data_IF_323680962223
#
_entry.id   IF_323680962223
#
_cell.length_a   1.000
_cell.length_b   1.000
_cell.length_c   1.000
_cell.angle_alpha   90.00
_cell.angle_beta   90.00
_cell.angle_gamma   90.00
#
_symmetry.space_group_name_H-M   'P 1'
#
loop_
_entity.id
_entity.type
_entity.pdbx_description
1 polymer ?
#
# COMPACT_ATOMS: atom_id res chain seq x y z
N UNK A 1 -3.27 -36.50 -0.17
CA UNK A 1 -1.57 -36.34 -0.19
C UNK A 1 -1.67 -34.75 -0.21
N UNK A 2 -1.62 -34.39 0.80
CA UNK A 2 -1.98 -32.59 1.00
C UNK A 2 -0.75 -32.06 0.22
N UNK A 3 -1.17 -31.19 -0.72
CA UNK A 3 -0.50 -29.90 -1.86
C UNK A 3 0.33 -29.06 -0.97
N UNK A 4 0.62 -29.18 0.41
CA UNK A 4 1.20 -28.09 0.48
C UNK A 4 2.48 -28.38 1.35
N UNK A 5 3.50 -28.84 0.14
CA UNK A 5 5.09 -29.09 -0.17
C UNK A 5 5.23 -27.44 0.21
N UNK A 6 6.15 -27.23 1.03
CA UNK A 6 6.75 -26.04 1.49
C UNK A 6 8.45 -25.90 0.37
N UNK A 7 8.39 -24.74 0.07
CA UNK A 7 9.47 -24.93 -0.96
C UNK A 7 10.57 -26.07 -0.32
N UNK A 8 10.64 -25.68 0.27
CA UNK A 8 12.32 -26.94 1.42
C UNK A 8 11.54 -27.99 1.17
N UNK A 9 10.61 -29.11 1.13
CA UNK A 9 10.12 -29.73 0.76
C UNK A 9 10.30 -30.63 -0.32
N UNK A 10 10.04 -28.97 -1.41
CA UNK A 10 10.55 -29.87 -2.91
C UNK A 10 11.51 -29.63 -3.07
N UNK A 11 12.97 -29.32 -2.34
CA UNK A 11 14.18 -29.69 -2.50
C UNK A 11 14.76 -30.99 -1.78
N UNK A 12 13.70 -32.26 -1.35
CA UNK A 12 13.41 -32.94 -0.67
C UNK A 12 14.04 -33.20 0.91
N UNK A 13 14.25 -31.74 1.47
CA UNK A 13 14.19 -31.69 3.02
C UNK A 13 12.67 -31.92 3.55
N UNK A 14 13.30 -32.53 4.49
CA UNK A 14 11.79 -32.62 5.47
C UNK A 14 12.04 -31.48 6.84
N UNK A 15 10.33 -30.94 6.41
CA UNK A 15 10.37 -29.68 7.23
C UNK A 15 9.08 -29.97 8.20
N UNK A 16 9.12 -29.28 9.54
CA UNK A 16 7.87 -29.61 10.27
C UNK A 16 7.56 -27.80 10.54
N UNK A 17 6.48 -27.80 10.27
CA UNK A 17 5.50 -26.05 10.66
C UNK A 17 4.84 -26.39 11.69
N UNK A 18 5.16 -25.53 12.51
CA UNK A 18 4.57 -25.26 14.31
C UNK A 18 4.27 -23.62 14.24
N UNK A 19 2.79 -23.74 14.40
CA UNK A 19 1.66 -22.87 14.93
C UNK A 19 1.12 -22.40 15.70
N UNK A 20 0.71 -21.39 16.33
CA UNK A 20 -0.07 -20.96 17.25
C UNK A 20 -1.51 -20.73 17.18
N UNK A 21 -1.96 -20.37 15.94
CA UNK A 21 -3.25 -20.45 15.31
C UNK A 21 -4.35 -21.39 15.41
N UNK A 22 -5.15 -21.56 14.75
CA UNK A 22 -6.05 -22.34 14.29
C UNK A 22 -6.19 -22.29 12.71
N UNK A 23 -5.88 -20.93 12.38
CA UNK A 23 -6.15 -20.44 10.67
C UNK A 23 -4.68 -20.19 10.51
N UNK A 24 -4.69 -20.30 9.42
CA UNK A 24 -3.39 -20.75 8.57
C UNK A 24 -3.28 -18.93 7.45
N UNK A 25 -1.91 -18.56 7.82
CA UNK A 25 -1.90 -17.44 7.45
C UNK A 25 -2.76 -16.15 8.02
N UNK A 26 -3.14 -16.08 9.39
CA UNK A 26 -3.09 -15.09 9.97
C UNK A 26 -2.11 -13.63 10.20
N UNK A 27 -2.33 -12.61 9.76
CA UNK A 27 -3.56 -11.29 10.06
C UNK A 27 -3.51 -11.49 8.23
N UNK A 28 -2.48 -11.88 7.27
CA UNK A 28 -2.82 -11.56 5.92
C UNK A 28 -3.70 -12.36 4.95
N UNK A 29 -4.53 -13.41 5.61
CA UNK A 29 -5.62 -13.98 4.49
C UNK A 29 -6.50 -14.63 5.33
N UNK A 30 -7.62 -13.85 6.21
CA UNK A 30 -8.55 -14.22 6.29
C UNK A 30 -9.81 -14.80 5.78
N UNK A 31 -10.16 -15.43 5.15
CA UNK A 31 -11.35 -15.84 4.16
C UNK A 31 -12.58 -16.10 5.32
N UNK A 32 -13.96 -15.56 5.21
CA UNK A 32 -14.95 -16.14 5.49
C UNK A 32 -16.29 -16.33 4.54
N UNK A 33 -16.32 -17.43 5.32
CA UNK A 33 -17.46 -18.43 3.90
C UNK A 33 -18.74 -18.59 4.98
N UNK A 34 -19.92 -18.25 4.82
CA UNK A 34 -21.12 -18.12 5.27
C UNK A 34 -22.42 -17.74 3.97
N UNK A 35 -23.44 -18.00 4.73
CA UNK A 35 -24.60 -18.60 3.66
C UNK A 35 -25.00 -16.77 3.70
N UNK A 36 -24.60 -15.76 4.07
CA UNK A 36 -24.78 -14.21 3.95
C UNK A 36 -24.02 -13.62 2.61
N UNK A 37 -22.89 -14.00 2.61
CA UNK A 37 -21.69 -13.37 2.06
C UNK A 37 -21.09 -14.21 0.88
N UNK A 38 -21.19 -15.67 0.49
CA UNK A 38 -20.96 -16.61 0.10
C UNK A 38 -19.02 -16.95 0.25
N UNK A 39 -18.49 -15.87 0.07
CA UNK A 39 -16.69 -15.67 0.82
C UNK A 39 -16.86 -13.59 0.98
N UNK A 40 -16.33 -13.84 1.73
CA UNK A 40 -15.10 -12.65 1.69
C UNK A 40 -14.22 -12.39 2.51
N UNK A 41 -13.37 -11.95 1.51
CA UNK A 41 -11.88 -11.12 3.02
C UNK A 41 -12.20 -10.48 3.79
N UNK A 42 -11.88 -10.92 4.84
CA UNK A 42 -11.78 -10.07 5.74
C UNK A 42 -10.22 -9.26 6.71
N UNK A 43 -8.97 -10.25 6.06
CA UNK A 43 -8.18 -9.96 5.50
C UNK A 43 -6.99 -8.72 4.73
N UNK A 44 -5.83 -9.26 4.23
CA UNK A 44 -5.12 -8.85 2.83
C UNK A 44 -6.38 -9.53 1.23
N UNK A 45 -6.51 -8.92 0.85
CA UNK A 45 -7.13 -9.49 -0.36
C UNK A 45 -6.60 -8.95 -1.60
N UNK A 46 -5.42 -7.73 -1.75
CA UNK A 46 -5.23 -7.01 -3.12
C UNK A 46 -4.00 -7.47 -3.53
N UNK A 47 -3.89 -7.93 -4.77
CA UNK A 47 -2.44 -8.42 -5.14
C UNK A 47 -2.52 -7.42 -6.54
N UNK A 48 -1.29 -6.88 -6.71
CA UNK A 48 -1.20 -6.19 -8.15
C UNK A 48 -0.09 -6.57 -9.66
N UNK A 49 0.20 -5.84 -10.14
CA UNK A 49 1.17 -5.52 -11.18
C UNK A 49 2.61 -5.38 -10.16
N UNK A 50 3.54 -6.12 -10.79
CA UNK A 50 4.99 -6.27 -9.47
C UNK A 50 4.87 -7.02 -8.41
N UNK A 51 3.89 -7.19 -8.02
CA UNK A 51 3.69 -8.68 -7.06
C UNK A 51 4.38 -10.04 -7.61
N UNK A 52 5.12 -10.57 -8.31
CA UNK A 52 5.20 -11.62 -8.92
C UNK A 52 4.90 -12.62 -8.41
N UNK A 53 5.38 -12.47 -7.06
CA UNK A 53 6.25 -13.79 -6.45
C UNK A 53 4.64 -14.51 -6.26
N UNK A 54 3.75 -13.46 -5.20
CA UNK A 54 2.40 -14.03 -5.00
C UNK A 54 1.65 -14.39 -6.02
N UNK A 55 1.43 -13.71 -7.41
CA UNK A 55 0.68 -13.91 -8.03
C UNK A 55 1.22 -15.38 -9.06
N UNK A 56 2.57 -15.48 -9.05
CA UNK A 56 3.19 -17.01 -9.17
C UNK A 56 2.42 -18.12 -8.26
N UNK A 57 2.78 -18.08 -6.71
CA UNK A 57 1.92 -18.88 -6.48
C UNK A 57 1.07 -19.00 -6.29
N UNK A 58 0.21 -18.20 -6.29
CA UNK A 58 -1.37 -18.41 -6.56
C UNK A 58 -1.77 -19.04 -7.65
N UNK A 59 -1.18 -18.57 -8.71
CA UNK A 59 -1.48 -19.21 -10.40
C UNK A 59 -0.89 -21.28 -10.25
N UNK A 60 0.19 -21.16 -9.34
CA UNK A 60 0.56 -22.49 -8.72
C UNK A 60 -0.68 -23.75 -8.33
N UNK A 61 -0.96 -22.90 -7.30
CA UNK A 61 -2.13 -23.22 -6.86
C UNK A 61 -3.29 -23.56 -7.26
N UNK A 62 -3.40 -23.05 -8.65
CA UNK A 62 -5.17 -23.12 -9.13
C UNK A 62 -5.86 -21.89 -8.88
N UNK A 63 -5.14 -20.95 -8.11
CA UNK A 63 -6.33 -19.86 -7.58
C UNK A 63 -6.31 -18.70 -8.96
N UNK A 64 -7.63 -17.99 -8.96
CA UNK A 64 -7.77 -17.15 -9.94
C UNK A 64 -7.68 -15.63 -9.61
N UNK A 65 -7.56 -14.54 -10.21
CA UNK A 65 -7.94 -13.19 -9.95
C UNK A 65 -8.85 -12.27 -10.41
N UNK A 66 -9.10 -11.54 -10.08
CA UNK A 66 -10.31 -10.82 -10.82
C UNK A 66 -10.53 -8.92 -10.78
N UNK A 67 -10.80 -8.19 -11.62
CA UNK A 67 -10.28 -6.65 -10.97
C UNK A 67 -11.30 -6.27 -10.20
N UNK A 68 -10.93 -5.53 -9.75
CA UNK A 68 -11.81 -4.47 -8.73
C UNK A 68 -12.66 -3.83 -9.56
N UNK A 69 -13.41 -3.13 -9.19
CA UNK A 69 -14.59 -2.77 -9.98
C UNK A 69 -13.91 -1.16 -9.79
N UNK A 70 -13.32 -0.65 -11.05
CA UNK A 70 -13.13 1.21 -11.30
C UNK A 70 -13.78 1.63 -11.99
N UNK A 71 -15.08 1.27 -12.99
CA UNK A 71 -15.76 1.49 -14.44
C UNK A 71 -16.00 3.09 -14.08
N UNK A 72 -16.95 3.20 -12.85
CA UNK A 72 -17.65 4.18 -12.53
C UNK A 72 -16.30 5.26 -12.41
N UNK A 73 -17.07 6.18 -11.61
CA UNK A 73 -16.53 7.54 -10.72
C UNK A 73 -16.04 7.02 -9.49
N UNK A 74 -14.76 7.21 -9.04
CA UNK A 74 -14.51 7.72 -7.40
C UNK A 74 -14.80 8.67 -7.17
N UNK A 75 -14.87 8.62 -5.75
CA UNK A 75 -15.69 9.67 -5.08
C UNK A 75 -14.91 10.56 -3.95
N UNK A 76 -14.54 11.55 -3.68
CA UNK A 76 -13.77 12.44 -2.94
C UNK A 76 -14.60 12.89 -1.93
N UNK A 77 -14.87 12.65 -0.78
CA UNK A 77 -15.75 13.56 0.02
C UNK A 77 -14.97 14.24 1.27
N UNK A 78 -15.25 15.82 1.19
CA UNK A 78 -14.26 16.56 1.99
C UNK A 78 -15.42 17.56 2.12
N UNK A 79 -15.77 17.92 3.27
CA UNK A 79 -16.21 19.18 4.23
C UNK A 79 -17.86 19.01 3.51
N UNK A 80 -18.20 17.87 3.51
CA UNK A 80 -19.59 17.65 3.68
C UNK A 80 -20.30 17.29 1.78
N UNK A 81 -19.44 17.43 1.71
CA UNK A 81 -19.27 17.44 -0.25
C UNK A 81 -18.41 16.32 -0.73
N UNK A 82 -19.43 16.02 -1.76
CA UNK A 82 -18.82 14.72 -2.71
C UNK A 82 -18.42 15.11 -4.05
N UNK A 83 -17.18 15.05 -4.58
CA UNK A 83 -16.67 15.50 -5.85
C UNK A 83 -16.73 14.30 -6.65
N UNK A 84 -17.02 13.85 -7.58
CA UNK A 84 -16.65 12.23 -8.48
C UNK A 84 -15.78 12.63 -9.21
N UNK A 85 -14.79 11.57 -9.56
CA UNK A 85 -13.56 11.66 -10.04
C UNK A 85 -13.24 10.68 -10.88
N UNK A 86 -12.36 10.70 -11.67
CA UNK A 86 -11.42 9.41 -12.41
C UNK A 86 -9.65 9.65 -12.53
N UNK A 87 -9.10 8.46 -12.03
CA UNK A 87 -7.66 8.39 -12.08
C UNK A 87 -7.46 8.08 -10.83
N UNK A 88 -5.71 7.82 -10.13
CA UNK A 88 -5.67 7.46 -9.07
C UNK A 88 -5.82 8.47 -7.98
N UNK A 89 -5.72 9.97 -8.48
CA UNK A 89 -5.86 11.07 -7.09
C UNK A 89 -6.97 12.19 -7.44
N UNK A 90 -7.72 12.73 -6.31
CA UNK A 90 -8.50 13.53 -6.40
C UNK A 90 -8.03 14.80 -7.74
N UNK A 91 -8.73 15.65 -8.59
CA UNK A 91 -8.79 16.75 -8.58
C UNK A 91 -8.33 17.99 -7.87
N UNK A 92 -7.46 18.57 -7.98
CA UNK A 92 -6.94 19.96 -7.13
C UNK A 92 -7.59 20.83 -8.07
N UNK A 93 -8.42 21.95 -8.49
CA UNK A 93 -8.88 23.28 -9.11
C UNK A 93 -8.07 24.52 -8.85
N UNK A 94 -8.22 24.58 -7.65
CA UNK A 94 -7.01 25.77 -7.19
C UNK A 94 -5.47 25.60 -7.43
N UNK A 95 -5.08 26.80 -8.49
CA UNK A 95 -3.60 26.42 -9.24
C UNK A 95 -2.63 26.47 -8.00
N UNK A 96 -2.81 26.86 -6.90
CA UNK A 96 -1.65 26.65 -5.65
C UNK A 96 -1.51 26.05 -5.11
N UNK A 97 -2.86 25.00 -4.63
CA UNK A 97 -3.10 23.94 -4.02
C UNK A 97 -2.54 22.75 -5.69
N UNK A 98 -3.39 23.31 -6.78
CA UNK A 98 -2.20 22.09 -7.84
C UNK A 98 -0.66 22.21 -7.36
N UNK A 99 -0.35 23.26 -7.87
CA UNK A 99 1.19 22.80 -7.36
C UNK A 99 1.70 22.59 -6.32
N UNK A 100 1.24 22.83 -5.23
CA UNK A 100 1.72 22.66 -4.10
C UNK A 100 1.24 20.76 -3.62
N UNK A 101 0.36 20.27 -4.10
CA UNK A 101 0.32 18.76 -4.42
C UNK A 101 0.64 17.69 -5.35
N UNK A 102 0.97 18.69 -6.85
CA UNK A 102 1.92 18.11 -6.96
C UNK A 102 3.05 17.87 -6.65
N UNK A 103 3.93 18.89 -5.83
CA UNK A 103 5.07 19.36 -5.46
C UNK A 103 5.12 17.72 -4.51
N UNK A 104 4.38 17.75 -3.46
CA UNK A 104 3.93 16.72 -2.39
C UNK A 104 4.73 15.51 -2.61
N UNK A 105 3.87 14.84 -4.16
CA UNK A 105 3.81 13.77 -4.13
C UNK A 105 5.41 13.56 -5.21
N UNK A 106 5.89 14.66 -6.22
CA UNK A 106 7.44 14.66 -6.70
C UNK A 106 8.01 14.57 -5.90
N UNK A 107 8.29 15.71 -4.89
CA UNK A 107 9.13 15.29 -3.47
C UNK A 107 9.28 13.90 -2.46
N UNK A 108 8.36 13.75 -2.71
CA UNK A 108 8.03 11.94 -1.55
C UNK A 108 8.72 11.34 -2.56
N UNK A 109 8.26 10.89 -3.68
CA UNK A 109 9.01 10.23 -5.36
C UNK A 109 10.26 10.31 -5.01
N UNK A 110 10.93 11.67 -5.41
CA UNK A 110 12.64 11.83 -5.21
C UNK A 110 13.02 11.50 -4.15
N UNK A 111 12.64 12.44 -3.14
CA UNK A 111 13.38 11.53 -1.62
C UNK A 111 13.94 9.95 -1.51
N UNK A 112 12.46 9.71 -2.03
CA UNK A 112 12.41 7.21 -1.95
C UNK A 112 13.59 7.27 -3.02
N UNK A 113 14.25 7.90 -4.13
CA UNK A 113 14.90 7.57 -5.00
C UNK A 113 16.06 7.35 -4.30
N UNK A 114 16.59 8.55 -3.12
CA UNK A 114 17.86 8.31 -2.45
C UNK A 114 17.73 7.57 -1.56
N UNK A 115 16.86 6.65 -1.04
CA UNK A 115 17.17 5.67 0.00
C UNK A 115 17.49 4.75 -0.78
N UNK A 116 18.45 3.93 -0.21
CA UNK A 116 18.26 2.08 -0.91
C UNK A 116 17.30 0.95 -0.45
N UNK A 117 17.22 -0.01 -1.34
CA UNK A 117 16.04 -1.06 -1.24
C UNK A 117 16.13 -1.74 -0.02
N UNK A 118 17.49 -2.16 0.09
CA UNK A 118 17.83 -3.32 1.14
C UNK A 118 18.43 -2.58 2.30
N UNK A 119 18.69 -1.35 2.35
CA UNK A 119 19.70 -0.67 3.42
C UNK A 119 18.95 0.78 3.42
N UNK A 120 18.00 0.90 3.85
CA UNK A 120 17.44 2.64 3.86
C UNK A 120 18.33 3.24 5.29
N UNK A 121 18.81 2.87 6.15
CA UNK A 121 19.56 3.61 7.01
C UNK A 121 20.88 4.16 6.72
N UNK A 122 21.50 3.25 5.22
CA UNK A 122 22.72 3.93 4.61
C UNK A 122 22.20 5.06 3.55
N UNK A 123 21.05 5.43 3.54
CA UNK A 123 20.61 6.57 2.53
C UNK A 123 21.27 7.84 3.22
N UNK A 124 21.05 9.33 1.87
CA UNK A 124 22.60 10.18 2.69
C UNK A 124 21.85 11.21 3.44
N UNK A 125 20.65 11.41 3.52
CA UNK A 125 19.80 11.91 4.89
C UNK A 125 19.14 10.68 5.59
N UNK A 126 19.35 10.22 6.17
CA UNK A 126 18.87 8.81 6.81
C UNK A 126 18.62 9.06 8.16
N UNK A 127 19.64 9.91 9.13
CA UNK A 127 19.75 10.27 10.25
C UNK A 127 18.82 11.57 10.20
N UNK A 128 18.96 12.34 9.29
CA UNK A 128 17.96 13.34 9.22
C UNK A 128 15.82 13.22 9.40
N UNK A 129 15.99 12.27 7.99
CA UNK A 129 14.90 11.57 8.07
C UNK A 129 14.27 10.75 9.42
N UNK A 130 14.86 10.13 9.55
CA UNK A 130 14.17 8.93 10.74
C UNK A 130 14.18 9.68 11.79
N UNK A 131 14.64 10.60 11.95
CA UNK A 131 14.45 12.01 13.50
C UNK A 131 13.19 12.24 13.44
N UNK A 132 12.63 12.85 12.20
CA UNK A 132 11.30 13.68 11.42
C UNK A 132 10.17 12.54 11.85
N UNK A 133 8.84 12.82 11.79
CA UNK A 133 7.88 11.89 11.72
C UNK A 133 7.50 12.40 10.29
N UNK A 134 6.15 11.58 9.61
CA UNK A 134 5.89 11.63 8.85
C UNK A 134 4.81 13.09 8.51
N UNK A 135 4.48 13.55 9.98
CA UNK A 135 3.80 15.18 10.57
C UNK A 135 4.79 15.84 9.69
N UNK A 136 6.27 16.15 10.79
CA UNK A 136 6.82 17.22 10.44
C UNK A 136 7.36 17.35 8.70
N UNK A 137 7.09 16.23 8.11
CA UNK A 137 7.71 16.27 6.99
C UNK A 137 6.90 16.71 6.14
N UNK A 138 5.82 16.69 6.53
CA UNK A 138 4.59 16.96 5.81
C UNK A 138 4.25 18.76 5.68
N UNK A 139 4.23 19.17 7.04
CA UNK A 139 4.42 20.37 7.68
C UNK A 139 5.09 21.27 6.59
N UNK A 140 6.56 20.53 6.59
CA UNK A 140 7.61 20.76 6.07
C UNK A 140 7.78 21.36 4.34
N UNK A 141 6.71 20.46 3.77
CA UNK A 141 7.04 20.51 2.18
C UNK A 141 5.37 21.23 1.70
N UNK A 142 4.59 21.13 2.53
CA UNK A 142 2.92 21.26 2.07
C UNK A 142 2.64 22.43 2.23
N UNK A 143 2.35 23.39 1.70
CA UNK A 143 1.97 25.42 1.98
C UNK A 143 0.38 24.93 2.29
N UNK A 144 -0.86 24.63 1.65
CA UNK A 144 -1.64 24.25 1.64
C UNK A 144 -2.42 23.51 2.55
N UNK A 145 -3.36 23.49 3.38
CA UNK A 145 -4.42 22.64 4.33
C UNK A 145 -4.49 21.91 3.67
N UNK A 146 -5.36 21.94 1.93
CA UNK A 146 -5.93 20.94 1.36
C UNK A 146 -4.52 19.78 1.20
N UNK A 147 -3.35 20.00 0.79
CA UNK A 147 -2.10 18.65 0.59
C UNK A 147 -2.13 18.45 1.99
N UNK A 148 -2.11 19.11 2.90
CA UNK A 148 -1.38 18.16 4.52
C UNK A 148 -2.42 17.43 4.65
N UNK A 149 -3.97 18.20 4.32
CA UNK A 149 -4.84 17.04 4.83
C UNK A 149 -5.10 15.54 3.77
N UNK A 150 -4.71 15.92 2.75
CA UNK A 150 -4.70 14.63 1.83
C UNK A 150 -3.34 13.62 2.32
N UNK A 151 -2.00 14.19 2.38
CA UNK A 151 -1.11 13.77 2.70
C UNK A 151 -1.19 12.91 4.04
N UNK A 152 -1.99 13.61 4.99
CA UNK A 152 -2.21 12.91 6.35
C UNK A 152 -3.02 11.65 5.84
N UNK A 153 -3.86 11.94 5.22
CA UNK A 153 -4.93 10.61 4.69
C UNK A 153 -4.10 10.08 3.95
N UNK A 154 -3.13 9.80 3.19
CA UNK A 154 -2.08 9.16 2.43
C UNK A 154 -1.38 8.29 3.23
N UNK A 155 -0.86 8.56 4.57
CA UNK A 155 -0.20 8.21 5.26
C UNK A 155 -1.01 7.17 6.24
N UNK A 156 -2.43 7.45 6.90
CA UNK A 156 -3.27 6.78 7.02
C UNK A 156 -3.82 5.55 6.63
N UNK A 157 -3.92 5.79 5.09
CA UNK A 157 -4.53 4.61 4.25
C UNK A 157 -3.17 3.43 4.05
N UNK A 158 -2.22 3.35 3.80
CA UNK A 158 -1.06 3.30 3.56
C UNK A 158 -0.29 2.48 4.70
N UNK A 159 0.15 2.92 5.61
CA UNK A 159 0.38 2.10 7.01
C UNK A 159 -0.49 2.19 8.35
N UNK A 160 -1.42 2.76 8.09
CA UNK A 160 -2.88 2.35 9.48
C UNK A 160 -2.56 2.99 10.54
N UNK A 161 -1.47 4.13 10.88
CA UNK A 161 -1.30 4.80 12.05
C UNK A 161 -0.93 6.32 11.53
N UNK A 162 -0.95 7.15 12.57
CA UNK A 162 -0.88 8.62 12.61
C UNK A 162 0.26 9.23 11.83
N UNK A 163 0.39 10.49 11.11
CA UNK A 163 1.29 10.97 10.52
C UNK A 163 2.73 11.47 11.71
N UNK A 164 2.12 11.49 13.21
CA UNK A 164 3.19 11.86 13.99
C UNK A 164 3.42 10.75 14.87
N UNK A 165 3.49 9.05 14.48
CA UNK A 165 3.89 8.25 14.93
C UNK A 165 4.50 7.44 13.90
N UNK A 166 5.04 8.13 12.79
CA UNK A 166 5.52 7.08 11.98
C UNK A 166 6.87 7.63 11.70
N UNK A 167 7.93 7.34 11.39
CA UNK A 167 9.62 8.08 10.72
C UNK A 167 8.98 8.23 9.48
N UNK A 168 9.88 9.86 8.74
CA UNK A 168 9.38 10.17 7.58
C UNK A 168 10.41 9.20 6.50
N UNK A 169 11.54 8.63 7.61
CA UNK A 169 12.76 7.97 6.73
C UNK A 169 11.93 6.23 6.04
N UNK A 170 11.24 5.62 7.55
CA UNK A 170 10.48 4.55 6.78
C UNK A 170 9.45 4.65 6.41
N UNK A 171 8.52 5.81 6.29
CA UNK A 171 7.44 6.10 5.65
C UNK A 171 7.76 6.08 4.03
N UNK A 172 9.16 6.97 3.37
CA UNK A 172 9.68 7.26 2.28
C UNK A 172 10.34 5.80 1.57
N UNK A 173 10.53 4.85 2.14
CA UNK A 173 11.28 4.16 1.54
C UNK A 173 10.29 2.94 1.51
N UNK A 174 8.85 3.07 2.65
CA UNK A 174 7.78 2.05 1.91
C UNK A 174 7.02 1.97 1.21
N UNK A 175 6.92 3.68 1.13
CA UNK A 175 6.29 4.31 -0.48
C UNK A 175 7.20 3.58 -1.77
N UNK A 176 8.52 3.77 -2.06
CA UNK A 176 9.20 3.24 -2.71
C UNK A 176 9.26 1.65 -2.99
N UNK A 177 9.66 1.07 -2.15
CA UNK A 177 9.62 -0.35 -2.06
C UNK A 177 8.20 -0.86 -2.66
N UNK A 178 7.13 0.07 -2.92
CA UNK A 178 6.01 -0.50 -3.57
C UNK A 178 6.18 0.44 -4.77
N UNK A 179 7.17 0.85 -5.27
CA UNK A 179 7.17 1.49 -6.82
C UNK A 179 6.65 2.98 -6.14
N UNK A 180 6.60 3.80 -5.52
CA UNK A 180 5.86 5.21 -5.81
C UNK A 180 4.85 5.66 -5.25
N UNK A 181 4.78 6.62 -4.93
CA UNK A 181 3.37 7.11 -4.94
C UNK A 181 2.32 6.87 -5.33
N UNK A 182 2.16 7.14 -6.97
CA UNK A 182 1.19 6.85 -7.79
C UNK A 182 0.51 5.35 -7.79
N UNK A 183 1.51 4.23 -7.32
CA UNK A 183 1.34 2.72 -7.72
C UNK A 183 0.77 2.31 -6.80
N UNK A 184 1.33 2.90 -5.20
CA UNK A 184 0.52 2.52 -4.09
C UNK A 184 -0.63 2.77 -3.97
N UNK A 185 -1.71 3.59 -4.75
CA UNK A 185 -2.77 4.49 -4.77
C UNK A 185 -3.38 4.28 -5.38
N UNK A 186 -2.89 3.42 -6.81
CA UNK A 186 -3.62 3.19 -8.14
C UNK A 186 -4.60 1.62 -8.03
N UNK A 187 -5.54 1.49 -8.11
CA UNK A 187 -6.38 0.22 -8.08
C UNK A 187 -6.42 -0.27 -9.32
N UNK A 188 -6.41 0.55 -10.46
CA UNK A 188 -6.66 0.19 -11.66
C UNK A 188 -5.25 -0.43 -12.22
N UNK A 189 -4.10 0.11 -11.76
CA UNK A 189 -2.76 -0.50 -11.76
C UNK A 189 -2.13 -1.46 -10.79
N UNK A 190 -2.81 -1.25 -9.17
CA UNK A 190 -2.28 -1.67 -8.39
C UNK A 190 -2.87 -2.93 -7.20
N UNK A 191 -4.03 -3.25 -7.69
CA UNK A 191 -5.54 -4.07 -6.77
C UNK A 191 -6.04 -5.32 -7.96
N UNK A 192 -5.95 -6.02 -7.32
CA UNK A 192 -7.02 -7.12 -8.17
C UNK A 192 -7.34 -8.14 -6.50
N UNK A 193 -8.49 -8.62 -6.55
CA UNK A 193 -8.45 -9.41 -6.02
C UNK A 193 -8.17 -10.78 -6.07
N UNK A 194 -7.38 -11.87 -5.37
CA UNK A 194 -7.30 -13.05 -5.65
C UNK A 194 -8.63 -14.34 -4.76
N UNK A 195 -8.72 -15.08 -5.69
CA UNK A 195 -9.91 -16.20 -5.33
C UNK A 195 -9.46 -17.45 -5.75
#
# INVERSE_FOLDING_TARGET
LNKWDCLVTSYGIGGQFLRVLTKVFWPLFLFLQNEHVDYVDVGGAYVGPTQNRILRLSKQLGLETYKVNVNERLVHYVKGKTYPFRGAFPPVWNPIAYLDYNNLWRTMDNMGKEIPADAPWEAPHAAEWDKMTMKDLIEKICWTKTARQFASLFVNINVTSEPHEVSALWFLWYVKQCGGTTRIFSITNGGKMAV
#
